data_IF_871242978852
#
_entry.id   IF_871242978852
#
_cell.length_a   1.000
_cell.length_b   1.000
_cell.length_c   1.000
_cell.angle_alpha   90.00
_cell.angle_beta   90.00
_cell.angle_gamma   90.00
#
_symmetry.space_group_name_H-M   'P 1'
#
loop_
_entity.id
_entity.type
_entity.pdbx_description
1 polymer ?
#
# COMPACT_ATOMS: atom_id res chain seq x y z
N UNK A 1 -8.58 14.07 -4.04
CA UNK A 1 -8.49 14.84 -2.54
C UNK A 1 -7.57 16.17 -2.44
N UNK A 2 -8.43 17.14 -1.73
CA UNK A 2 -7.19 18.33 -1.49
C UNK A 2 -6.01 17.95 -0.83
N UNK A 3 -5.82 16.98 -0.08
CA UNK A 3 -4.73 16.52 0.63
C UNK A 3 -3.43 16.30 0.16
N UNK A 4 -3.77 15.73 -0.73
CA UNK A 4 -1.97 15.61 -1.15
C UNK A 4 -1.50 16.69 -2.36
N UNK A 5 -0.61 16.66 -2.56
CA UNK A 5 0.04 17.47 -3.83
C UNK A 5 -0.83 17.80 -5.39
N UNK A 6 -0.75 18.57 -5.93
CA UNK A 6 -1.55 18.84 -6.96
C UNK A 6 -1.16 18.15 -8.12
N UNK A 7 0.16 17.78 -8.44
CA UNK A 7 0.39 17.04 -9.21
C UNK A 7 0.57 15.30 -8.71
N UNK A 8 0.33 15.29 -7.65
CA UNK A 8 0.46 14.13 -7.23
C UNK A 8 -1.09 13.17 -7.52
N UNK A 9 -1.93 14.31 -7.24
CA UNK A 9 -3.54 14.17 -7.05
C UNK A 9 -4.06 13.89 -8.49
N UNK A 10 -3.25 15.08 -9.53
CA UNK A 10 -3.27 14.99 -11.04
C UNK A 10 -2.83 13.43 -11.79
N UNK A 11 -1.67 13.06 -11.18
CA UNK A 11 -1.72 11.91 -12.11
C UNK A 11 -2.10 10.31 -11.44
N UNK A 12 -2.57 10.75 -9.87
CA UNK A 12 -3.47 9.38 -9.54
C UNK A 12 -4.75 9.35 -10.42
N UNK A 13 -5.58 11.00 -10.57
CA UNK A 13 -6.67 10.99 -11.07
C UNK A 13 -6.99 9.95 -12.83
N UNK A 14 -5.62 10.98 -13.15
CA UNK A 14 -5.45 10.06 -14.64
C UNK A 14 -5.60 8.67 -15.28
N UNK A 15 -4.69 8.22 -13.89
CA UNK A 15 -4.56 6.68 -13.57
C UNK A 15 -5.99 5.59 -13.34
N UNK A 16 -6.95 6.12 -12.38
CA UNK A 16 -7.98 6.03 -12.01
C UNK A 16 -8.83 6.00 -12.95
N UNK A 17 -8.85 7.55 -13.96
CA UNK A 17 -9.94 7.57 -14.97
C UNK A 17 -9.48 6.43 -16.27
N UNK A 18 -7.97 6.21 -16.16
CA UNK A 18 -7.42 5.18 -17.52
C UNK A 18 -7.85 4.04 -16.98
N UNK A 19 -8.02 3.45 -15.69
CA UNK A 19 -8.18 2.04 -15.44
C UNK A 19 -9.53 1.78 -15.12
N UNK A 20 -10.84 3.00 -15.03
CA UNK A 20 -11.84 2.59 -14.56
C UNK A 20 -12.45 2.50 -16.07
N UNK A 21 -12.25 3.07 -17.14
CA UNK A 21 -12.49 2.89 -18.94
C UNK A 21 -11.97 1.79 -19.02
N UNK A 22 -11.14 1.66 -18.96
CA UNK A 22 -9.86 -0.01 -19.84
C UNK A 22 -11.43 -1.58 -19.02
N UNK A 23 -11.69 -0.83 -17.50
CA UNK A 23 -12.75 -1.97 -16.81
C UNK A 23 -14.10 -1.74 -17.50
N UNK A 24 -14.41 -0.93 -17.75
CA UNK A 24 -16.05 -0.25 -18.47
C UNK A 24 -16.09 -1.20 -19.87
N UNK A 25 -14.86 -0.30 -20.91
CA UNK A 25 -14.45 -1.42 -21.77
C UNK A 25 -14.41 -2.84 -22.21
N UNK A 26 -13.90 -3.24 -21.27
CA UNK A 26 -13.95 -5.08 -21.31
C UNK A 26 -14.94 -5.55 -20.75
N UNK A 27 -15.78 -4.63 -20.38
CA UNK A 27 -17.25 -5.58 -19.83
C UNK A 27 -18.37 -5.26 -20.42
N UNK A 28 -18.29 -3.70 -21.33
CA UNK A 28 -19.13 -3.53 -22.03
C UNK A 28 -18.72 -2.96 -23.78
N UNK A 29 -19.46 -3.41 -24.37
CA UNK A 29 -19.01 -3.23 -25.48
C UNK A 29 -19.85 -1.79 -26.26
N UNK A 30 -18.98 -0.56 -25.51
CA UNK A 30 -19.11 1.02 -25.86
C UNK A 30 -18.80 1.44 -26.64
N UNK A 31 -19.70 2.39 -27.74
CA UNK A 31 -18.94 2.98 -29.27
C UNK A 31 -17.95 3.96 -28.21
N UNK A 32 -16.75 4.34 -29.34
CA UNK A 32 -16.03 5.54 -28.27
C UNK A 32 -16.20 6.73 -28.42
N UNK A 33 -17.65 7.53 -28.89
CA UNK A 33 -18.00 8.30 -29.00
C UNK A 33 -18.88 9.04 -27.52
N UNK A 34 -19.21 7.68 -26.68
CA UNK A 34 -20.32 7.81 -25.41
C UNK A 34 -19.25 8.58 -24.68
N UNK A 35 -18.20 7.51 -24.39
CA UNK A 35 -17.05 7.95 -23.14
C UNK A 35 -16.52 9.24 -23.33
N UNK A 36 -17.10 9.68 -22.03
CA UNK A 36 -16.52 11.57 -21.57
C UNK A 36 -15.83 11.67 -20.63
N UNK A 37 -14.45 11.81 -20.78
CA UNK A 37 -13.77 11.75 -19.17
C UNK A 37 -13.45 13.34 -18.53
N UNK A 38 -13.50 12.94 -17.34
CA UNK A 38 -13.86 14.19 -16.57
C UNK A 38 -12.42 13.54 -15.22
N UNK A 39 -11.82 14.95 -15.61
CA UNK A 39 -10.37 14.80 -15.17
C UNK A 39 -10.11 16.26 -14.03
N UNK A 40 -10.94 15.72 -12.89
CA UNK A 40 -10.91 16.43 -11.71
C UNK A 40 -9.69 16.17 -10.60
N UNK A 41 -8.78 17.04 -10.82
CA UNK A 41 -7.40 16.61 -9.79
C UNK A 41 -7.77 16.92 -7.82
N UNK A 42 -8.25 17.86 -8.10
CA UNK A 42 -9.02 18.67 -7.08
C UNK A 42 -10.53 19.33 -6.39
N UNK A 43 -11.20 18.26 -5.95
CA UNK A 43 -12.08 18.33 -5.82
C UNK A 43 -13.14 19.43 -4.77
N UNK A 44 -12.48 20.58 -5.00
CA UNK A 44 -13.12 21.47 -4.01
C UNK A 44 -14.49 21.95 -3.67
N UNK A 45 -15.17 21.92 -5.04
CA UNK A 45 -17.06 22.05 -4.81
C UNK A 45 -17.77 20.52 -4.04
N UNK A 46 -16.71 19.31 -4.24
CA UNK A 46 -17.55 18.42 -3.79
C UNK A 46 -17.54 18.26 -2.11
N UNK A 47 -16.19 19.00 -1.77
CA UNK A 47 -15.77 19.25 -0.59
C UNK A 47 -16.96 20.71 0.27
N UNK A 48 -17.03 21.56 -1.07
CA UNK A 48 -17.82 22.50 0.03
C UNK A 48 -19.80 21.99 0.04
N UNK A 49 -19.91 20.84 -0.65
CA UNK A 49 -21.06 20.59 -0.92
C UNK A 49 -21.34 19.89 0.23
N UNK A 50 -20.29 18.92 1.06
CA UNK A 50 -20.11 18.50 2.33
C UNK A 50 -20.10 19.39 3.35
N UNK A 51 -19.37 20.37 2.92
CA UNK A 51 -19.52 21.41 4.65
C UNK A 51 -20.95 22.65 4.68
N UNK A 52 -21.44 22.84 3.74
CA UNK A 52 -22.37 23.33 3.58
C UNK A 52 -23.82 22.66 4.33
N UNK A 53 -23.52 21.29 3.74
CA UNK A 53 -24.46 20.14 4.45
C UNK A 53 -23.93 19.71 5.72
N UNK A 54 -23.17 20.10 6.60
CA UNK A 54 -22.91 19.82 8.16
C UNK A 54 -23.00 21.01 8.77
N UNK A 55 -22.85 20.03 10.25
CA UNK A 55 -22.97 21.41 11.55
C UNK A 55 -21.70 21.82 11.62
N UNK A 56 -20.35 21.47 10.79
CA UNK A 56 -19.08 21.75 11.28
C UNK A 56 -18.68 22.99 11.84
N UNK A 57 -18.24 23.18 12.79
CA UNK A 57 -17.76 24.33 13.39
C UNK A 57 -16.61 25.39 12.39
N UNK A 58 -16.87 26.88 12.20
CA UNK A 58 -16.38 27.59 11.25
C UNK A 58 -16.64 27.47 9.71
N UNK A 59 -18.13 26.61 9.61
CA UNK A 59 -18.54 26.35 8.33
C UNK A 59 -18.53 27.93 7.05
N UNK A 60 -19.28 28.62 7.43
CA UNK A 60 -18.93 29.60 6.61
C UNK A 60 -17.40 30.47 6.22
N UNK A 61 -16.64 30.34 6.74
CA UNK A 61 -15.43 30.63 6.84
C UNK A 61 -14.67 29.91 6.26
N UNK A 62 -14.64 28.58 5.82
CA UNK A 62 -13.96 27.42 4.97
C UNK A 62 -14.94 27.50 3.89
N UNK A 63 -16.13 27.33 3.65
CA UNK A 63 -17.07 27.45 2.51
C UNK A 63 -16.82 29.02 1.66
N UNK A 64 -16.09 29.87 2.24
CA UNK A 64 -15.68 30.97 1.95
C UNK A 64 -14.14 30.51 1.65
N UNK A 65 -13.23 30.54 2.03
CA UNK A 65 -12.10 29.70 1.60
C UNK A 65 -12.22 29.12 0.32
N UNK A 66 -12.80 28.23 0.24
CA UNK A 66 -13.05 27.09 -0.88
C UNK A 66 -13.52 28.16 -2.39
N UNK A 67 -14.87 28.77 -1.90
CA UNK A 67 -15.54 29.38 -2.76
C UNK A 67 -14.95 30.28 -3.57
N UNK A 68 -14.43 31.31 -2.91
CA UNK A 68 -14.13 33.28 -2.88
C UNK A 68 -12.73 33.32 -3.03
N UNK A 69 -12.05 32.67 -2.66
CA UNK A 69 -9.76 32.59 -2.83
C UNK A 69 -9.95 31.51 -3.75
N UNK A 70 -8.59 32.09 -4.82
CA UNK A 70 -7.38 31.64 -5.40
C UNK A 70 -7.06 30.54 -4.68
N UNK A 71 -7.11 29.67 -5.88
CA UNK A 71 -6.34 28.03 -5.18
C UNK A 71 -4.48 28.43 -4.72
N UNK A 72 -4.07 29.21 -5.38
CA UNK A 72 -3.22 29.48 -5.20
C UNK A 72 -2.94 31.13 -5.52
N UNK A 73 -1.94 31.74 -4.64
CA UNK A 73 -1.46 33.00 -4.83
C UNK A 73 0.03 33.34 -5.00
N UNK A 74 0.66 33.88 -5.61
CA UNK A 74 2.14 34.31 -6.64
C UNK A 74 2.22 35.44 -6.21
N UNK A 75 3.50 35.94 -5.83
CA UNK A 75 3.69 37.16 -5.35
C UNK A 75 4.55 38.05 -7.03
N UNK A 76 4.99 39.29 -7.31
CA UNK A 76 5.20 39.87 -8.21
C UNK A 76 6.21 38.69 -9.19
N UNK A 77 6.66 38.47 -8.20
CA UNK A 77 8.30 37.66 -8.97
C UNK A 77 7.76 36.15 -9.74
N UNK A 78 6.26 35.44 -9.50
CA UNK A 78 6.13 34.43 -9.74
C UNK A 78 6.54 33.51 -8.89
N UNK A 79 6.56 33.72 -7.64
CA UNK A 79 6.92 32.67 -6.87
C UNK A 79 5.64 32.37 -5.67
N UNK A 80 5.11 30.93 -5.61
CA UNK A 80 4.01 30.53 -4.62
C UNK A 80 4.24 30.95 -3.18
N UNK A 81 3.22 32.22 -2.91
CA UNK A 81 3.47 32.89 -1.19
C UNK A 81 1.77 32.31 -0.50
N UNK A 82 1.52 31.95 -0.90
CA UNK A 82 0.05 31.35 0.00
C UNK A 82 -0.83 30.28 -1.35
N UNK A 83 -1.64 29.75 -0.64
CA UNK A 83 -2.55 28.58 -1.17
C UNK A 83 -3.93 28.24 -0.23
N UNK A 84 -5.21 28.04 -0.86
CA UNK A 84 -6.42 27.94 -0.31
C UNK A 84 -6.59 26.39 0.63
N UNK A 85 -5.48 25.64 0.62
CA UNK A 85 -4.95 24.66 0.77
C UNK A 85 -4.25 24.74 2.23
N UNK A 86 -3.46 25.55 2.29
CA UNK A 86 -2.30 26.11 3.19
C UNK A 86 -3.45 27.36 4.37
N UNK A 87 -4.33 27.96 4.09
CA UNK A 87 -5.16 28.93 4.94
C UNK A 87 -6.08 27.89 5.25
N UNK A 88 -7.09 27.02 4.54
CA UNK A 88 -7.54 25.80 5.41
C UNK A 88 -7.18 25.40 6.57
N UNK A 89 -5.88 24.99 6.36
CA UNK A 89 -5.16 23.90 7.16
C UNK A 89 -4.87 25.45 8.36
N UNK A 90 -4.22 26.47 8.30
CA UNK A 90 -3.83 27.36 9.12
C UNK A 90 -5.15 27.78 9.96
N UNK A 91 -6.86 27.30 9.52
CA UNK A 91 -8.17 27.59 9.76
C UNK A 91 -8.24 27.59 11.02
N UNK A 92 -8.60 28.12 12.58
CA UNK A 92 -8.65 27.58 13.54
C UNK A 92 -7.74 26.71 14.33
N UNK A 93 -6.42 27.18 14.47
CA UNK A 93 -5.53 26.16 14.34
C UNK A 93 -5.18 24.70 14.06
N UNK A 94 -5.88 24.68 12.99
CA UNK A 94 -5.93 23.49 11.88
C UNK A 94 -6.59 22.39 12.24
N UNK A 95 -7.81 22.76 13.66
CA UNK A 95 -8.82 21.99 13.77
C UNK A 95 -10.08 21.83 13.19
N UNK A 96 -10.65 22.92 12.15
CA UNK A 96 -11.13 22.79 11.04
C UNK A 96 -10.35 21.40 10.20
N UNK A 97 -9.39 21.70 9.37
CA UNK A 97 -8.62 21.20 8.67
C UNK A 97 -9.32 19.54 9.06
N UNK A 98 -8.18 19.07 10.32
CA UNK A 98 -8.45 17.87 10.92
C UNK A 98 -9.73 17.29 10.82
N UNK A 99 -11.31 17.99 10.79
CA UNK A 99 -12.38 18.08 10.86
C UNK A 99 -13.08 17.20 10.01
N UNK A 100 -12.56 18.37 8.50
CA UNK A 100 -12.16 17.85 7.18
C UNK A 100 -11.56 16.39 6.76
N UNK A 101 -10.97 16.41 7.29
CA UNK A 101 -10.12 14.93 7.46
C UNK A 101 -10.17 13.82 7.70
N UNK A 102 -11.15 13.96 8.41
CA UNK A 102 -12.06 13.10 9.45
C UNK A 102 -13.19 12.90 8.44
N UNK A 103 -14.09 13.45 8.33
CA UNK A 103 -15.95 13.22 8.34
C UNK A 103 -15.60 13.43 6.78
N UNK A 104 -14.96 14.57 6.09
CA UNK A 104 -15.65 14.42 4.79
C UNK A 104 -14.28 13.96 3.63
N UNK A 105 -13.40 13.88 3.80
CA UNK A 105 -12.30 13.57 3.24
C UNK A 105 -12.31 11.93 2.60
N UNK A 106 -12.91 11.49 3.19
CA UNK A 106 -13.04 9.46 2.66
C UNK A 106 -14.01 9.55 2.16
N UNK A 107 -15.24 10.23 1.96
CA UNK A 107 -15.84 10.61 0.84
C UNK A 107 -15.92 11.82 -0.30
N UNK A 108 -15.03 12.30 -0.14
CA UNK A 108 -14.30 12.89 -1.26
C UNK A 108 -13.21 12.14 -2.23
N UNK A 109 -12.50 10.92 -1.50
CA UNK A 109 -11.66 9.69 -2.22
C UNK A 109 -12.14 9.11 -2.93
N UNK A 110 -13.48 8.92 -3.16
CA UNK A 110 -14.20 7.70 -4.20
C UNK A 110 -14.32 8.43 -5.44
N UNK A 111 -14.04 7.27 -6.62
CA UNK A 111 -14.02 7.53 -7.70
C UNK A 111 -15.44 7.78 -7.87
N UNK A 112 -15.74 8.92 -8.80
CA UNK A 112 -17.00 9.37 -8.81
C UNK A 112 -17.49 8.11 -9.68
N UNK A 113 -19.18 8.14 -9.84
CA UNK A 113 -19.98 7.06 -10.48
C UNK A 113 -20.05 7.41 -11.76
N UNK A 114 -19.97 6.74 -13.01
CA UNK A 114 -19.75 6.90 -14.29
C UNK A 114 -21.14 6.81 -14.10
N UNK A 115 -22.27 7.53 -14.91
CA UNK A 115 -23.56 7.41 -14.95
C UNK A 115 -23.58 7.37 -17.06
N UNK A 116 -23.62 6.08 -17.48
CA UNK A 116 -24.18 5.82 -18.74
C UNK A 116 -25.33 6.40 -19.17
N UNK A 117 -25.83 7.14 -19.95
CA UNK A 117 -26.98 7.60 -19.89
C UNK A 117 -27.19 7.28 -21.57
N UNK A 118 -28.28 6.04 -22.17
CA UNK A 118 -28.09 5.14 -23.09
C UNK A 118 -29.68 6.37 -23.64
N UNK A 119 -29.58 7.08 -24.43
CA UNK A 119 -31.10 7.69 -25.47
C UNK A 119 -31.29 6.51 -26.26
N UNK A 120 -32.10 5.99 -25.90
CA UNK A 120 -32.98 4.82 -27.09
C UNK A 120 -33.64 6.22 -28.03
N UNK A 121 -33.27 6.35 -29.44
CA UNK A 121 -33.98 7.05 -30.06
C UNK A 121 -35.31 6.26 -30.29
N UNK A 122 -36.49 5.89 -30.33
CA UNK A 122 -37.34 5.93 -30.78
C UNK A 122 -37.57 5.07 -32.49
N UNK A 123 -37.29 3.98 -32.04
CA UNK A 123 -37.52 3.04 -33.84
C UNK A 123 -38.65 2.71 -34.05
N UNK A 124 -39.08 4.09 -35.09
CA UNK A 124 -40.52 3.64 -35.46
C UNK A 124 -40.48 2.03 -36.33
N UNK A 125 -41.14 1.41 -35.77
CA UNK A 125 -41.21 -0.31 -36.08
C UNK A 125 -42.67 0.23 -37.20
N UNK A 126 -41.85 -0.13 -38.58
CA UNK A 126 -42.63 0.10 -40.17
C UNK A 126 -43.00 -1.47 -39.74
N UNK A 127 -44.82 -1.63 -39.74
CA UNK A 127 -45.32 -3.00 -39.50
C UNK A 127 -44.97 -3.38 -41.03
N UNK A 128 -44.47 -4.18 -41.56
CA UNK A 128 -44.38 -4.94 -42.81
C UNK A 128 -44.52 -6.13 -42.16
N UNK A 129 -45.60 -6.77 -43.02
CA UNK A 129 -45.80 -8.18 -42.63
C UNK A 129 -45.36 -9.28 -42.68
N UNK A 130 -45.03 -9.98 -41.49
CA UNK A 130 -44.69 -11.37 -41.42
C UNK A 130 -45.25 -12.21 -42.39
N UNK A 131 -44.70 -12.64 -43.11
CA UNK A 131 -44.96 -14.12 -44.01
C UNK A 131 -44.43 -15.29 -42.95
N UNK A 132 -44.93 -16.48 -42.72
CA UNK A 132 -45.06 -17.55 -41.79
C UNK A 132 -44.49 -18.31 -42.38
N UNK A 133 -43.01 -18.53 -42.10
CA UNK A 133 -41.86 -19.38 -42.80
C UNK A 133 -42.51 -20.93 -41.91
N UNK A 134 -42.90 -21.82 -42.35
CA UNK A 134 -42.83 -22.94 -41.31
C UNK A 134 -41.60 -23.81 -41.38
N UNK A 135 -41.07 -23.70 -40.23
CA UNK A 135 -39.68 -24.42 -39.95
C UNK A 135 -39.52 -26.08 -40.79
N UNK A 136 -38.80 -26.33 -41.19
CA UNK A 136 -38.79 -27.52 -41.39
C UNK A 136 -37.87 -28.27 -40.22
N UNK A 137 -38.70 -29.88 -39.78
CA UNK A 137 -38.07 -30.51 -38.94
C UNK A 137 -36.61 -30.58 -39.00
N UNK A 138 -35.66 -30.03 -37.55
CA UNK A 138 -33.87 -30.70 -37.46
C UNK A 138 -33.89 -32.09 -37.34
N UNK A 139 -33.55 -32.47 -38.36
CA UNK A 139 -32.52 -33.84 -38.42
C UNK A 139 -32.16 -33.63 -37.15
N UNK A 140 -32.20 -34.68 -36.12
CA UNK A 140 -31.81 -35.16 -35.21
C UNK A 140 -30.48 -35.66 -35.09
N UNK A 141 -29.14 -34.67 -34.84
CA UNK A 141 -27.76 -35.24 -34.61
C UNK A 141 -27.45 -35.85 -33.60
N UNK A 142 -26.72 -36.69 -33.03
CA UNK A 142 -27.00 -37.15 -32.00
C UNK A 142 -25.75 -36.40 -31.26
N UNK A 143 -26.00 -36.08 -30.08
CA UNK A 143 -24.96 -34.95 -29.50
C UNK A 143 -23.81 -35.65 -29.17
N UNK A 144 -22.34 -35.17 -30.05
CA UNK A 144 -21.25 -34.81 -29.56
C UNK A 144 -20.97 -34.35 -27.76
N UNK A 145 -21.06 -35.47 -27.28
CA UNK A 145 -20.27 -35.22 -25.58
C UNK A 145 -18.80 -34.17 -26.17
N UNK A 146 -19.36 -33.12 -26.10
CA UNK A 146 -18.08 -31.89 -26.00
C UNK A 146 -17.32 -32.52 -24.44
N UNK A 147 -16.17 -32.73 -24.53
CA UNK A 147 -15.19 -33.16 -23.26
C UNK A 147 -15.36 -31.56 -22.76
N UNK A 148 -15.93 -31.74 -21.58
CA UNK A 148 -15.92 -30.37 -20.67
C UNK A 148 -14.16 -29.73 -21.01
N UNK A 149 -14.53 -27.96 -21.80
CA UNK A 149 -13.04 -27.20 -21.34
C UNK A 149 -12.63 -27.53 -19.98
N UNK A 150 -11.42 -27.67 -19.96
CA UNK A 150 -10.68 -27.36 -18.61
C UNK A 150 -10.75 -26.45 -17.66
N UNK A 151 -11.80 -26.41 -16.88
CA UNK A 151 -11.98 -25.50 -15.79
C UNK A 151 -11.05 -24.79 -15.60
N UNK A 152 -10.99 -23.13 -15.29
CA UNK A 152 -9.88 -22.34 -15.45
C UNK A 152 -9.29 -22.77 -14.07
N UNK A 153 -7.84 -23.29 -14.10
CA UNK A 153 -7.36 -23.64 -12.54
C UNK A 153 -7.51 -22.34 -12.19
N UNK A 154 -8.17 -22.33 -10.93
CA UNK A 154 -8.43 -21.56 -10.29
C UNK A 154 -6.85 -21.47 -9.33
N UNK A 155 -6.50 -20.11 -9.59
CA UNK A 155 -4.86 -20.01 -9.02
C UNK A 155 -5.33 -19.08 -7.70
N UNK A 156 -4.82 -20.12 -6.60
CA UNK A 156 -5.34 -20.18 -4.82
C UNK A 156 -3.98 -18.87 -4.51
N UNK A 157 -4.40 -18.02 -4.29
CA UNK A 157 -3.48 -16.90 -4.07
C UNK A 157 -3.34 -17.60 -2.29
N UNK A 158 -2.03 -17.38 -1.93
CA UNK A 158 -1.32 -18.01 -1.34
C UNK A 158 -0.75 -16.98 -0.43
N UNK A 159 -1.43 -16.36 0.83
CA UNK A 159 -1.34 -14.88 1.70
C UNK A 159 -0.41 -15.57 2.63
N UNK A 160 0.88 -14.64 3.43
CA UNK A 160 0.90 -15.35 4.79
C UNK A 160 0.73 -13.60 5.50
N UNK A 161 0.73 -13.82 6.99
CA UNK A 161 1.23 -12.45 7.66
C UNK A 161 2.40 -13.10 8.48
N UNK A 162 3.01 -11.86 8.90
CA UNK A 162 4.14 -12.56 9.95
C UNK A 162 4.74 -11.45 10.74
N UNK A 163 5.15 -12.06 11.93
CA UNK A 163 5.74 -11.06 12.53
C UNK A 163 7.56 -11.49 13.22
N UNK A 164 8.52 -10.63 12.97
CA UNK A 164 9.66 -11.03 13.25
C UNK A 164 9.94 -11.30 15.38
N UNK A 165 9.94 -12.13 15.81
CA UNK A 165 10.01 -12.50 17.06
C UNK A 165 11.40 -11.79 17.44
N UNK A 166 12.55 -11.70 17.13
CA UNK A 166 13.33 -10.93 16.98
C UNK A 166 13.30 -9.56 17.78
N UNK A 167 12.69 -8.88 16.41
CA UNK A 167 12.22 -7.88 17.00
C UNK A 167 11.43 -6.82 17.94
N UNK A 168 10.00 -8.21 18.19
CA UNK A 168 9.35 -7.91 18.99
C UNK A 168 9.95 -8.24 20.23
N UNK A 169 11.29 -9.35 20.78
CA UNK A 169 12.36 -9.17 21.92
C UNK A 169 12.85 -8.02 22.42
N UNK A 170 12.87 -7.13 20.88
CA UNK A 170 13.79 -5.65 21.12
C UNK A 170 13.06 -4.72 21.56
N UNK A 171 11.39 -4.79 21.71
CA UNK A 171 10.59 -4.03 21.74
C UNK A 171 10.43 -3.27 20.37
N UNK A 172 10.80 -3.78 19.26
CA UNK A 172 10.53 -3.02 17.77
C UNK A 172 9.29 -3.81 17.17
N UNK A 173 8.08 -3.52 17.59
CA UNK A 173 7.22 -4.05 16.75
C UNK A 173 6.58 -4.39 15.56
N UNK A 174 6.57 -5.28 14.86
CA UNK A 174 6.92 -5.12 13.26
C UNK A 174 5.81 -5.80 12.71
N UNK A 175 5.13 -5.92 11.37
CA UNK A 175 4.32 -6.82 10.61
C UNK A 175 4.52 -6.66 9.35
N UNK A 176 4.14 -8.25 9.19
CA UNK A 176 4.90 -8.27 7.56
C UNK A 176 3.87 -9.17 6.82
N UNK A 177 3.97 -9.42 5.45
CA UNK A 177 3.13 -10.09 4.34
C UNK A 177 4.29 -10.29 3.33
N UNK A 178 3.24 -11.81 2.77
CA UNK A 178 4.29 -12.35 2.04
C UNK A 178 3.14 -12.87 0.80
N UNK A 179 3.22 -12.65 -0.10
CA UNK A 179 2.41 -13.23 -1.31
C UNK A 179 2.86 -14.36 -1.96
N UNK A 180 2.15 -15.87 -2.57
CA UNK A 180 3.39 -16.66 -3.44
C UNK A 180 2.73 -16.17 -4.77
N UNK A 181 3.47 -15.58 -5.66
CA UNK A 181 3.39 -15.53 -6.84
C UNK A 181 3.33 -17.06 -7.69
N UNK A 182 2.99 -17.94 -7.02
CA UNK A 182 2.76 -19.08 -8.46
C UNK A 182 3.77 -20.33 -7.83
N UNK A 183 4.38 -21.05 -8.65
CA UNK A 183 5.05 -22.40 -8.40
C UNK A 183 6.11 -22.24 -7.30
N UNK A 184 6.98 -21.43 -6.68
CA UNK A 184 8.25 -21.68 -6.44
C UNK A 184 8.44 -20.03 -5.76
N UNK A 185 7.53 -18.69 -6.73
CA UNK A 185 8.48 -17.74 -5.91
C UNK A 185 7.47 -16.83 -5.08
N UNK A 186 7.87 -16.18 -3.88
CA UNK A 186 7.21 -15.33 -3.12
C UNK A 186 7.75 -13.69 -3.08
N UNK A 187 6.57 -12.78 -2.64
CA UNK A 187 7.06 -11.11 -2.28
C UNK A 187 6.61 -11.32 -0.87
N UNK A 188 7.80 -10.72 -0.35
CA UNK A 188 7.36 -10.35 1.14
C UNK A 188 8.01 -8.69 1.10
N UNK A 189 6.75 -8.27 2.28
CA UNK A 189 7.25 -7.03 2.41
C UNK A 189 7.00 -6.74 4.34
N UNK A 190 7.28 -6.32 5.00
CA UNK A 190 7.80 -5.97 5.93
C UNK A 190 7.59 -4.46 6.58
N UNK A 191 7.24 -3.87 7.51
CA UNK A 191 7.19 -2.79 8.35
C UNK A 191 7.09 -3.24 9.53
N UNK A 192 8.59 -2.08 10.50
CA UNK A 192 8.93 -1.98 11.76
C UNK A 192 8.81 -0.91 12.29
N UNK A 193 7.83 -0.37 13.79
CA UNK A 193 7.78 0.82 14.05
C UNK A 193 8.31 1.20 15.57
N UNK A 194 9.04 1.41 16.21
CA UNK A 194 9.31 1.90 17.24
C UNK A 194 9.89 2.95 17.84
N UNK A 195 8.98 3.66 18.59
CA UNK A 195 9.07 5.09 19.09
C UNK A 195 8.74 5.07 21.08
N UNK A 196 10.38 4.32 21.61
CA UNK A 196 10.28 4.58 22.62
C UNK A 196 11.28 6.10 23.25
N UNK A 197 10.90 6.76 24.24
CA UNK A 197 11.89 7.82 24.63
C UNK A 197 11.55 7.79 26.27
N UNK A 198 12.45 8.37 27.11
CA UNK A 198 12.69 8.47 28.36
C UNK A 198 13.40 9.77 28.59
N UNK A 199 13.13 11.27 28.35
CA UNK A 199 13.40 12.33 28.18
C UNK A 199 15.05 12.84 29.65
N UNK A 200 13.75 12.11 30.49
CA UNK A 200 14.22 12.16 32.05
C UNK A 200 15.66 11.72 31.81
N UNK A 201 15.83 10.82 31.46
CA UNK A 201 17.51 9.80 31.32
C UNK A 201 17.98 9.62 30.29
N UNK A 202 18.05 10.47 29.05
CA UNK A 202 17.90 10.94 27.75
C UNK A 202 17.92 9.42 27.12
N UNK A 203 17.41 8.64 27.26
CA UNK A 203 17.15 7.17 26.55
C UNK A 203 16.23 7.14 25.59
N UNK A 204 16.51 6.67 24.43
CA UNK A 204 15.82 6.66 23.27
C UNK A 204 16.13 5.77 22.47
N UNK A 205 15.03 4.50 22.29
CA UNK A 205 14.92 3.18 21.33
C UNK A 205 13.88 4.06 19.97
N UNK A 206 14.78 4.27 19.27
CA UNK A 206 13.05 4.63 18.08
C UNK A 206 14.26 3.98 16.77
N UNK A 207 13.18 3.73 15.56
CA UNK A 207 13.43 3.09 14.65
C UNK A 207 12.28 2.65 13.92
N UNK A 208 12.19 3.20 12.46
CA UNK A 208 10.65 2.86 11.72
C UNK A 208 11.55 2.63 10.15
N UNK A 209 10.84 2.03 9.82
CA UNK A 209 11.13 1.49 8.41
C UNK A 209 11.13 -0.11 7.30
N UNK A 210 10.73 -0.60 6.61
CA UNK A 210 10.44 -1.66 6.47
C UNK A 210 11.67 -2.40 5.06
N UNK A 211 11.07 -3.37 4.69
CA UNK A 211 12.01 -3.84 3.90
C UNK A 211 10.71 -4.85 3.07
N UNK A 212 11.50 -5.01 1.36
CA UNK A 212 10.85 -5.90 0.56
C UNK A 212 11.96 -7.03 0.51
N UNK A 213 11.10 -8.05 -0.06
CA UNK A 213 12.35 -9.30 -0.21
C UNK A 213 11.84 -10.38 -1.43
N UNK A 214 12.25 -10.39 -2.24
CA UNK A 214 11.94 -11.65 -3.54
C UNK A 214 12.53 -12.81 -3.13
N UNK A 215 11.97 -13.70 -2.91
CA UNK A 215 12.25 -15.38 -2.50
C UNK A 215 11.65 -16.57 -3.69
N UNK A 216 12.59 -17.14 -3.91
CA UNK A 216 13.11 -18.39 -4.70
C UNK A 216 12.55 -19.54 -3.36
N UNK A 217 11.13 -20.43 -3.65
CA UNK A 217 11.35 -21.40 -2.29
C UNK A 217 12.20 -22.96 -3.45
N UNK A 218 12.86 -24.26 -2.92
CA UNK A 218 13.06 -24.66 -3.35
C UNK A 218 13.10 -26.23 -2.18
N UNK A 219 13.49 -27.40 -2.52
CA UNK A 219 13.33 -28.48 -1.76
C UNK A 219 12.01 -29.35 -2.05
N UNK A 220 12.18 -30.40 -1.32
CA UNK A 220 10.97 -31.41 -1.30
C UNK A 220 9.70 -30.93 -0.60
N UNK A 221 9.37 -29.78 0.29
CA UNK A 221 8.50 -29.13 1.01
C UNK A 221 7.64 -28.11 -0.07
N UNK A 222 8.62 -26.91 -0.77
CA UNK A 222 8.43 -26.35 -1.53
C UNK A 222 7.43 -26.75 -3.00
N UNK A 223 7.24 -28.37 -3.10
CA UNK A 223 6.67 -28.90 -4.33
C UNK A 223 5.65 -29.08 -3.80
N UNK A 224 5.69 -29.47 -2.90
CA UNK A 224 4.37 -29.65 -2.13
C UNK A 224 3.07 -28.56 -1.52
N UNK A 225 3.78 -27.53 -0.97
CA UNK A 225 2.98 -26.53 -0.27
C UNK A 225 4.13 -25.08 -0.72
N UNK A 226 3.23 -24.03 -0.87
CA UNK A 226 3.87 -23.08 -1.43
C UNK A 226 4.52 -22.15 0.02
N UNK A 227 5.44 -21.40 0.58
CA UNK A 227 5.94 -20.68 1.46
C UNK A 227 6.41 -21.73 2.78
N UNK A 228 7.10 -22.97 2.17
CA UNK A 228 7.71 -23.76 3.08
C UNK A 228 9.03 -24.25 2.37
N UNK A 229 9.92 -25.00 3.34
CA UNK A 229 11.35 -25.15 3.10
C UNK A 229 12.24 -24.10 3.21
N UNK A 230 13.06 -24.49 1.97
CA UNK A 230 14.23 -23.49 1.84
C UNK A 230 13.17 -22.18 1.13
N UNK A 231 14.01 -21.34 1.03
CA UNK A 231 14.26 -20.23 0.32
C UNK A 231 15.55 -19.14 0.16
N UNK A 232 15.44 -18.56 -1.50
CA UNK A 232 16.68 -18.16 -1.12
C UNK A 232 16.22 -16.68 -1.98
N UNK A 233 16.51 -15.62 -1.63
CA UNK A 233 15.60 -14.27 -1.96
C UNK A 233 16.75 -13.02 -2.07
N UNK A 234 16.10 -12.04 -2.34
CA UNK A 234 17.39 -10.68 -2.81
C UNK A 234 16.17 -10.08 -1.61
N UNK A 235 16.76 -9.35 -0.60
CA UNK A 235 16.11 -7.86 0.25
C UNK A 235 16.98 -6.66 0.10
N UNK A 236 15.83 -5.86 0.28
CA UNK A 236 16.09 -4.25 -0.22
C UNK A 236 15.86 -4.06 1.48
N UNK A 237 16.17 -3.45 2.03
CA UNK A 237 15.36 -2.32 3.01
C UNK A 237 15.92 -0.44 3.25
N UNK A 238 15.00 -0.06 3.79
CA UNK A 238 15.52 1.32 4.37
C UNK A 238 14.73 1.81 5.13
N UNK A 239 15.06 2.18 6.19
CA UNK A 239 14.74 2.62 7.84
C UNK A 239 15.38 3.72 8.35
N UNK A 240 14.85 4.95 9.32
CA UNK A 240 15.66 5.83 10.13
C UNK A 240 15.71 4.63 11.43
N UNK A 241 16.47 5.83 12.18
CA UNK A 241 16.82 5.04 13.79
C UNK A 241 17.16 6.30 14.57
N UNK A 242 17.23 6.47 15.77
CA UNK A 242 17.40 7.57 16.68
C UNK A 242 17.93 6.31 17.70
N UNK A 243 19.50 5.84 18.45
CA UNK A 243 19.58 4.70 19.29
C UNK A 243 20.05 5.81 20.33
N UNK A 244 19.66 6.22 21.90
CA UNK A 244 20.93 5.98 22.49
C UNK A 244 20.27 6.21 24.21
N UNK A 245 21.58 5.76 24.75
CA UNK A 245 21.82 4.83 25.62
C UNK A 245 22.87 5.36 27.02
N UNK A 246 21.79 6.76 26.95
CA UNK A 246 22.76 7.00 28.89
C UNK A 246 23.91 8.40 27.61
N UNK A 247 24.29 9.35 27.25
CA UNK A 247 25.37 9.92 27.14
C UNK A 247 25.86 9.87 25.39
N UNK A 248 25.20 8.94 24.32
CA UNK A 248 26.08 8.99 23.54
C UNK A 248 24.77 8.43 22.75
N UNK A 249 24.27 9.17 21.85
CA UNK A 249 23.23 8.66 20.69
C UNK A 249 23.79 8.80 18.95
N UNK A 250 23.22 7.99 18.32
CA UNK A 250 23.08 7.48 16.56
C UNK A 250 21.96 7.92 16.28
N UNK A 251 22.05 8.44 15.31
CA UNK A 251 20.48 8.73 14.28
C UNK A 251 20.96 8.98 13.05
N UNK A 252 20.10 8.38 12.40
CA UNK A 252 20.27 8.51 10.83
C UNK A 252 19.02 8.96 10.25
N UNK A 253 18.73 9.48 9.55
CA UNK A 253 17.11 10.43 9.45
C UNK A 253 17.54 11.90 9.90
N UNK A 254 16.38 12.92 9.26
CA UNK A 254 16.51 14.36 10.07
C UNK A 254 15.94 14.42 11.21
N UNK A 255 15.90 14.90 12.50
CA UNK A 255 15.21 15.31 13.64
C UNK A 255 13.93 16.27 12.97
N UNK A 256 12.58 15.92 13.02
CA UNK A 256 11.51 16.51 13.24
C UNK A 256 11.65 16.56 11.16
N UNK A 257 12.06 16.00 10.35
CA UNK A 257 12.09 15.43 9.19
C UNK A 257 11.12 14.69 8.40
N UNK A 258 11.23 13.73 7.34
CA UNK A 258 10.64 12.92 6.63
C UNK A 258 11.43 12.05 6.53
N UNK A 259 10.70 10.77 6.49
CA UNK A 259 11.41 9.59 6.44
C UNK A 259 12.48 9.85 5.41
N UNK A 260 12.33 9.65 4.57
CA UNK A 260 13.06 9.64 3.15
C UNK A 260 14.12 10.78 3.45
N UNK A 261 14.73 11.72 4.21
CA UNK A 261 15.66 12.61 4.24
C UNK A 261 17.07 12.00 4.81
N UNK A 262 18.08 11.39 4.41
CA UNK A 262 18.83 10.34 4.82
C UNK A 262 18.79 9.71 5.20
N UNK A 263 17.83 8.74 4.87
CA UNK A 263 17.47 7.35 5.36
C UNK A 263 18.79 6.55 5.09
N UNK A 264 19.08 5.57 6.43
CA UNK A 264 19.92 4.20 6.09
C UNK A 264 19.05 3.22 4.92
N UNK A 265 20.13 2.53 4.85
CA UNK A 265 19.53 1.23 3.39
C UNK A 265 20.18 0.10 3.42
N UNK A 266 19.89 -1.24 3.37
CA UNK A 266 20.59 -2.21 2.89
C UNK A 266 19.94 -3.12 2.14
N UNK A 267 20.97 -3.50 1.44
CA UNK A 267 20.49 -4.48 -0.23
C UNK A 267 21.30 -5.95 0.23
N UNK A 268 20.67 -7.14 0.21
CA UNK A 268 21.46 -8.40 0.43
C UNK A 268 21.13 -9.45 -0.10
N UNK A 269 21.86 -10.89 0.23
CA UNK A 269 21.10 -11.48 -0.42
C UNK A 269 20.65 -12.46 1.08
N UNK A 270 19.22 -13.10 0.70
CA UNK A 270 18.87 -13.69 1.75
C UNK A 270 18.64 -15.37 1.72
N UNK A 271 18.86 -16.48 2.73
CA UNK A 271 18.52 -17.12 2.89
C UNK A 271 17.32 -17.84 4.11
N UNK A 272 16.91 -18.57 3.91
CA UNK A 272 16.18 -19.07 5.10
C UNK A 272 15.62 -20.29 4.80
N UNK A 273 14.97 -21.08 6.03
CA UNK A 273 13.79 -22.07 6.37
C UNK A 273 12.75 -21.74 6.83
N UNK A 274 11.41 -22.10 6.05
CA UNK A 274 10.15 -21.83 7.17
C UNK A 274 9.68 -23.40 7.24
N UNK A 275 9.26 -23.86 8.90
CA UNK A 275 9.38 -24.39 9.31
C UNK A 275 8.36 -24.80 9.47
N UNK A 276 7.00 -26.06 9.16
CA UNK A 276 5.60 -25.60 9.74
C UNK A 276 5.38 -25.96 11.39
N UNK A 277 4.56 -25.67 12.12
CA UNK A 277 4.60 -25.89 13.45
C UNK A 277 3.20 -26.42 13.66
N UNK A 278 1.94 -25.72 13.34
CA UNK A 278 0.78 -25.91 13.05
C UNK A 278 0.29 -26.20 11.98
N UNK A 279 -1.55 -26.52 11.56
CA UNK A 279 -2.06 -26.05 10.91
C UNK A 279 -1.92 -24.49 9.61
N UNK A 280 -1.85 -23.87 10.68
CA UNK A 280 -1.80 -22.18 9.95
C UNK A 280 -1.08 -21.70 10.35
N UNK A 281 -0.15 -22.11 11.34
CA UNK A 281 1.17 -21.59 11.35
C UNK A 281 2.54 -22.41 10.79
N UNK A 282 3.57 -21.37 10.52
CA UNK A 282 4.91 -21.83 10.82
C UNK A 282 5.93 -20.83 11.49
N UNK A 283 7.47 -21.67 11.86
CA UNK A 283 8.41 -20.41 11.97
C UNK A 283 9.50 -20.40 11.00
N UNK A 284 9.42 -18.90 10.73
CA UNK A 284 10.39 -18.84 9.35
C UNK A 284 11.93 -18.51 9.63
N UNK A 285 12.55 -18.82 9.74
CA UNK A 285 14.63 -18.65 9.75
C UNK A 285 14.83 -17.60 8.91
N UNK A 286 15.32 -16.81 8.77
CA UNK A 286 16.17 -16.07 8.00
C UNK A 286 17.55 -15.25 7.96
N UNK A 287 17.89 -14.82 7.67
CA UNK A 287 19.48 -14.33 7.85
C UNK A 287 19.73 -13.25 5.91
N UNK A 288 20.02 -12.33 6.11
CA UNK A 288 20.29 -11.81 5.10
C UNK A 288 21.66 -10.94 5.30
N UNK A 289 22.27 -11.22 4.68
CA UNK A 289 23.87 -10.50 4.33
C UNK A 289 24.39 -9.94 3.05
N UNK A 290 24.39 -8.68 2.48
CA UNK A 290 24.67 -7.63 1.92
C UNK A 290 25.85 -6.49 2.47
N UNK A 291 25.35 -5.66 1.78
CA UNK A 291 25.49 -3.91 1.80
C UNK A 291 24.67 -3.60 2.64
N UNK A 292 25.32 -2.17 3.85
CA UNK A 292 24.52 -1.45 4.46
C UNK A 292 25.24 -0.30 4.39
N UNK A 293 24.43 0.93 3.80
CA UNK A 293 24.88 2.23 3.64
C UNK A 293 23.73 3.06 4.25
N UNK A 294 24.23 4.23 4.14
CA UNK A 294 23.59 5.96 4.47
C UNK A 294 24.56 6.61 5.61
N UNK A 295 24.07 7.71 5.32
CA UNK A 295 24.53 9.00 6.82
C UNK A 295 24.02 8.97 7.84
N UNK A 296 25.00 8.65 8.93
CA UNK A 296 24.06 9.22 10.28
C UNK A 296 24.65 9.84 10.99
N UNK A 297 24.41 10.45 12.14
CA UNK A 297 24.97 11.55 12.91
C UNK A 297 25.12 10.90 14.60
N UNK A 298 26.41 11.41 14.72
CA UNK A 298 26.74 10.82 16.49
C UNK A 298 26.22 12.14 17.52
N UNK A 299 25.85 12.14 18.37
CA UNK A 299 25.50 13.54 19.08
C UNK A 299 25.75 12.93 20.63
N UNK A 300 25.32 13.81 21.76
CA UNK A 300 25.53 14.06 22.69
C UNK A 300 24.16 14.92 23.71
N UNK A 301 23.32 13.81 24.47
CA UNK A 301 22.48 15.19 24.36
C UNK A 301 22.78 16.01 25.66
N UNK A 302 22.56 16.91 25.95
CA UNK A 302 22.77 18.29 27.02
C UNK A 302 21.95 18.63 27.50
N UNK A 303 21.26 19.18 28.27
CA UNK A 303 20.11 19.88 28.55
C UNK A 303 19.02 20.01 27.49
N UNK A 304 18.54 18.71 27.26
CA UNK A 304 17.49 18.66 26.31
C UNK A 304 17.94 19.34 24.94
N UNK A 305 18.59 19.15 24.39
CA UNK A 305 19.41 19.58 23.34
C UNK A 305 20.26 17.92 22.69
N UNK A 306 20.02 17.90 21.69
CA UNK A 306 21.00 17.49 20.81
C UNK A 306 22.46 17.69 20.57
N UNK A 307 23.83 17.66 20.90
CA UNK A 307 24.78 18.58 20.21
C UNK A 307 25.59 17.74 19.46
N UNK A 308 25.87 18.06 18.55
CA UNK A 308 26.11 17.04 17.20
C UNK A 308 27.67 17.04 17.23
N UNK A 309 28.45 15.92 17.33
CA UNK A 309 29.53 15.61 17.40
C UNK A 309 30.09 15.19 16.46
N UNK A 310 29.61 14.33 15.22
CA UNK A 310 29.93 14.08 14.12
C UNK A 310 28.81 13.44 13.03
N UNK A 311 29.55 13.46 11.66
CA UNK A 311 28.53 13.17 10.64
C UNK A 311 29.31 12.07 10.37
N UNK A 312 29.03 10.92 9.91
CA UNK A 312 29.48 9.53 9.57
C UNK A 312 28.97 8.96 8.37
N UNK A 313 29.44 8.43 7.12
CA UNK A 313 29.08 7.05 6.41
C UNK A 313 29.28 5.98 6.69
N UNK A 314 28.06 5.25 6.60
CA UNK A 314 28.22 3.88 6.61
C UNK A 314 28.41 3.13 5.54
N UNK A 315 29.50 2.24 5.57
CA UNK A 315 29.63 1.42 4.85
C UNK A 315 29.85 -0.20 5.18
N UNK A 316 28.97 -0.58 5.51
CA UNK A 316 28.93 -2.42 6.00
C UNK A 316 28.87 -3.17 5.28
N UNK A 317 29.47 -4.14 5.43
CA UNK A 317 29.31 -5.50 4.57
C UNK A 317 29.44 -6.52 5.44
N UNK A 318 28.21 -7.66 5.54
CA UNK A 318 28.08 -8.08 6.83
C UNK A 318 26.20 -9.05 6.71
N UNK A 319 26.05 -9.39 7.76
CA UNK A 319 24.79 -9.41 8.31
C UNK A 319 24.27 -8.01 8.20
N UNK A 320 22.68 -7.94 7.56
CA UNK A 320 22.21 -6.87 7.51
C UNK A 320 20.37 -6.85 8.34
N UNK A 321 20.43 -8.29 8.64
CA UNK A 321 19.06 -8.42 8.77
C UNK A 321 19.27 -10.04 9.26
N UNK A 322 18.13 -10.40 10.57
CA UNK A 322 18.12 -11.65 11.38
C UNK A 322 16.21 -11.87 11.37
N UNK A 323 15.94 -12.74 11.07
CA UNK A 323 14.80 -12.79 11.09
C UNK A 323 14.18 -14.97 12.19
N UNK A 324 13.52 -14.44 12.82
CA UNK A 324 12.96 -15.98 13.70
C UNK A 324 11.59 -15.01 13.42
N UNK A 325 10.71 -15.33 12.60
CA UNK A 325 9.33 -14.87 12.48
C UNK A 325 8.21 -15.74 12.35
N UNK A 326 7.38 -15.77 13.30
CA UNK A 326 5.93 -16.20 13.20
C UNK A 326 5.35 -15.98 12.12
N UNK A 327 4.63 -17.14 11.45
CA UNK A 327 3.92 -17.03 10.41
C UNK A 327 2.64 -17.46 10.17
N UNK A 328 1.53 -16.86 9.50
CA UNK A 328 0.29 -17.34 9.83
C UNK A 328 -0.26 -17.20 8.25
N UNK A 329 -0.66 -18.48 8.15
CA UNK A 329 -1.20 -18.75 6.35
C UNK A 329 -2.50 -18.41 6.73
N UNK A 330 -2.88 -17.50 5.70
CA UNK A 330 -4.24 -17.18 5.00
C UNK A 330 -4.43 -17.44 4.00
N UNK A 331 -5.92 -17.67 3.83
CA UNK A 331 -6.81 -18.32 2.16
C UNK A 331 -7.07 -19.53 2.65
N UNK A 332 -7.53 -20.03 1.42
CA UNK A 332 -8.53 -20.94 1.22
C UNK A 332 -7.60 -21.76 0.70
N UNK A 333 -7.31 -23.09 1.43
CA UNK A 333 -6.41 -23.87 0.93
C UNK A 333 -4.82 -23.74 1.59
N UNK A 334 -4.16 -23.03 2.35
CA UNK A 334 -2.94 -22.39 2.45
C UNK A 334 -2.62 -22.92 4.20
N UNK A 335 -3.30 -24.04 4.40
CA UNK A 335 -2.66 -25.15 5.29
C UNK A 335 -1.44 -25.84 5.53
N UNK A 336 -1.17 -26.72 6.65
CA UNK A 336 -0.50 -27.35 6.71
C UNK A 336 -0.67 -28.63 7.13
N UNK A 337 -0.40 -29.57 5.70
CA UNK A 337 -0.80 -31.19 6.30
C UNK A 337 -0.68 -31.50 7.58
N UNK A 338 -0.98 -32.19 8.17
CA UNK A 338 -1.14 -33.13 9.67
C UNK A 338 0.03 -33.70 9.02
N UNK A 339 1.50 -33.93 10.13
CA UNK A 339 2.04 -35.03 9.77
C UNK A 339 1.38 -36.06 9.94
N UNK A 340 1.56 -37.32 9.58
CA UNK A 340 1.07 -38.78 10.10
C UNK A 340 1.86 -39.05 11.09
N UNK A 341 1.22 -38.95 12.26
CA UNK A 341 2.09 -39.42 13.69
C UNK A 341 2.95 -40.69 12.87
N UNK A 342 3.84 -41.15 12.98
CA UNK A 342 4.38 -42.55 12.77
C UNK A 342 3.97 -43.39 14.02
N UNK A 343 3.02 -44.23 13.76
CA UNK A 343 2.98 -45.67 14.85
C UNK A 343 4.08 -46.20 15.00
N UNK A 344 4.49 -45.92 16.44
CA UNK A 344 4.85 -46.67 17.42
C UNK A 344 4.87 -48.00 17.74
#
# INVERSE_FOLDING_TARGET
SPEGGPLLNQRLTERRCANMERYVRERVQLPDAIVSKCECSEMWQKLAYFVEKSDMPYRDEVLHQIRETDEFTYNSKGVLVDSRKKRLMDLNYGRTWNYMLREFFPAVRNASLISVYIEQKPTVVDNQKAEVIVPEEPVTQEPQVEEPAPEPERRNAYLAIKTNMLYDALGVPNIGMEFSLGKRWSIAADWMYAWWNNNHHHNYWRIYGGGISLRKWFGKASKVKPLQGHHLGINAQAFTYDFELGGKGYMAGIPGGTLWDRTSYAVGAEYGYSLPIAKRLNIDFSVVAGYMGGRYYEYEPLDGHYVWKATKNRHWIGPTKAEVSLVWLLGHGNYNNKKKGGDK
#
